data_IF_703838611639
#
_entry.id   IF_703838611639
#
_cell.length_a   1.000
_cell.length_b   1.000
_cell.length_c   1.000
_cell.angle_alpha   90.00
_cell.angle_beta   90.00
_cell.angle_gamma   90.00
#
_symmetry.space_group_name_H-M   'P 1'
#
loop_
_entity.id
_entity.type
_entity.pdbx_description
1 polymer ?
#
# COMPACT_ATOMS: atom_id res chain seq x y z
N UNK A 1 -46.77 -15.12 -15.43
CA UNK A 1 -45.04 -14.89 -14.90
C UNK A 1 -44.59 -14.17 -15.94
N UNK A 2 -45.16 -13.04 -16.80
CA UNK A 2 -44.83 -12.14 -17.63
C UNK A 2 -45.47 -10.59 -17.04
N UNK A 3 -46.35 -10.45 -16.51
CA UNK A 3 -46.59 -9.20 -15.73
C UNK A 3 -45.76 -8.55 -14.76
N UNK A 4 -44.94 -9.08 -14.02
CA UNK A 4 -43.75 -8.61 -12.89
C UNK A 4 -42.79 -8.29 -13.53
N UNK A 5 -41.93 -8.72 -14.65
CA UNK A 5 -41.39 -8.26 -15.61
C UNK A 5 -41.24 -6.89 -16.21
N UNK A 6 -42.81 -6.75 -16.58
CA UNK A 6 -42.63 -6.01 -17.51
C UNK A 6 -42.79 -4.25 -16.42
N UNK A 7 -43.32 -4.35 -15.33
CA UNK A 7 -43.36 -3.28 -14.02
C UNK A 7 -42.01 -3.11 -13.60
N UNK A 8 -41.10 -3.75 -13.50
CA UNK A 8 -39.66 -3.79 -12.92
C UNK A 8 -38.63 -2.51 -14.48
N UNK A 9 -39.26 -3.05 -15.34
CA UNK A 9 -38.17 -1.94 -16.65
C UNK A 9 -38.69 -0.80 -16.77
N UNK A 10 -40.12 -0.71 -16.55
CA UNK A 10 -41.55 0.24 -16.63
C UNK A 10 -40.74 1.67 -15.11
N UNK A 11 -40.46 0.77 -13.96
CA UNK A 11 -39.67 1.70 -12.83
C UNK A 11 -38.37 2.43 -12.50
N UNK A 12 -37.23 1.07 -13.53
CA UNK A 12 -35.88 1.50 -13.80
C UNK A 12 -35.55 2.94 -14.64
N UNK A 13 -37.19 2.98 -15.74
CA UNK A 13 -37.00 3.83 -16.89
C UNK A 13 -37.02 5.40 -15.93
N UNK A 14 -38.39 5.62 -15.25
CA UNK A 14 -38.38 6.83 -14.68
C UNK A 14 -37.96 7.20 -13.41
N UNK A 15 -36.96 6.44 -13.12
CA UNK A 15 -35.75 7.23 -11.73
C UNK A 15 -34.33 7.22 -12.39
N UNK A 16 -34.61 7.80 -13.68
CA UNK A 16 -33.44 8.58 -14.21
C UNK A 16 -33.53 9.77 -15.04
N UNK A 17 -34.84 10.62 -14.50
CA UNK A 17 -35.27 11.80 -14.93
C UNK A 17 -35.25 13.02 -13.77
N UNK A 18 -34.32 13.15 -12.79
CA UNK A 18 -34.18 13.97 -11.92
C UNK A 18 -32.86 14.30 -11.03
N UNK A 19 -31.67 14.23 -11.21
CA UNK A 19 -30.62 14.55 -11.02
C UNK A 19 -29.85 15.21 -12.18
N UNK A 20 -29.71 16.78 -10.97
CA UNK A 20 -28.72 17.89 -12.42
C UNK A 20 -27.06 17.21 -12.14
N UNK A 21 -26.85 17.84 -13.18
CA UNK A 21 -25.35 17.92 -13.40
C UNK A 21 -25.03 16.40 -13.88
N UNK A 22 -25.11 15.68 -14.99
CA UNK A 22 -24.79 14.06 -15.12
C UNK A 22 -23.29 14.48 -15.84
N UNK A 23 -23.05 15.82 -16.55
CA UNK A 23 -21.78 15.95 -17.65
C UNK A 23 -20.70 15.07 -17.41
N UNK A 24 -20.08 14.96 -15.80
CA UNK A 24 -18.57 14.40 -15.36
C UNK A 24 -18.89 12.72 -15.45
N UNK A 25 -20.97 12.49 -14.95
CA UNK A 25 -20.53 11.14 -15.09
C UNK A 25 -20.46 10.18 -16.48
N UNK A 26 -21.13 10.93 -17.55
CA UNK A 26 -21.06 10.48 -19.08
C UNK A 26 -20.02 10.84 -19.56
N UNK A 27 -19.10 11.60 -19.13
CA UNK A 27 -17.76 11.29 -19.47
C UNK A 27 -16.61 10.42 -19.36
N UNK A 28 -16.87 9.76 -18.15
CA UNK A 28 -16.43 8.83 -17.50
C UNK A 28 -16.97 7.19 -18.12
N UNK A 29 -18.65 7.69 -18.37
CA UNK A 29 -18.64 6.17 -19.13
C UNK A 29 -18.30 6.25 -20.41
N UNK A 30 -18.00 7.06 -21.54
CA UNK A 30 -17.66 7.17 -22.36
C UNK A 30 -16.27 6.65 -22.88
N UNK A 31 -15.83 6.45 -21.59
CA UNK A 31 -14.09 5.61 -21.32
C UNK A 31 -14.14 5.14 -20.48
N UNK A 32 -15.14 4.17 -20.89
CA UNK A 32 -15.61 3.14 -20.09
C UNK A 32 -15.31 2.49 -18.51
N UNK A 33 -15.04 3.45 -17.68
CA UNK A 33 -15.09 3.53 -16.33
C UNK A 33 -15.99 3.90 -15.88
N UNK A 34 -16.63 2.50 -14.93
CA UNK A 34 -17.73 2.37 -14.33
C UNK A 34 -17.34 2.75 -13.21
N UNK A 35 -18.64 2.96 -12.31
CA UNK A 35 -18.89 3.51 -11.12
C UNK A 35 -17.89 2.55 -9.93
N UNK A 36 -18.35 1.47 -10.46
CA UNK A 36 -17.17 0.04 -9.84
C UNK A 36 -15.97 0.77 -9.94
N UNK A 37 -15.26 0.77 -11.27
CA UNK A 37 -13.84 1.08 -10.87
C UNK A 37 -13.53 2.24 -9.57
N UNK A 38 -14.23 3.78 -9.88
CA UNK A 38 -13.86 4.28 -9.02
C UNK A 38 -14.05 4.66 -7.56
N UNK A 39 -15.17 3.17 -6.78
CA UNK A 39 -15.32 2.86 -5.98
C UNK A 39 -14.26 2.25 -5.62
N UNK A 40 -13.58 0.90 -6.35
CA UNK A 40 -12.36 0.43 -5.94
C UNK A 40 -11.13 1.22 -5.75
N UNK A 41 -10.95 1.98 -6.63
CA UNK A 41 -9.59 3.30 -6.79
C UNK A 41 -9.76 4.24 -5.59
N UNK A 42 -10.86 4.30 -4.89
CA UNK A 42 -10.89 5.21 -4.00
C UNK A 42 -10.49 4.54 -2.26
N UNK A 43 -11.28 3.29 -2.79
CA UNK A 43 -11.45 2.28 -1.03
C UNK A 43 -9.86 1.69 -1.03
N UNK A 44 -9.22 1.80 -2.31
CA UNK A 44 -7.65 1.46 -2.19
C UNK A 44 -6.88 2.71 -1.59
N UNK A 45 -7.30 3.96 -2.17
CA UNK A 45 -6.70 5.08 -1.68
C UNK A 45 -6.75 4.92 -0.53
N UNK A 46 -7.57 5.11 0.16
CA UNK A 46 -8.04 5.21 1.72
C UNK A 46 -7.50 3.93 2.59
N UNK A 47 -6.99 2.89 2.00
CA UNK A 47 -6.49 1.78 2.30
C UNK A 47 -4.84 2.32 2.57
N UNK A 48 -4.92 2.35 1.12
CA UNK A 48 -3.27 3.51 1.15
C UNK A 48 -2.37 4.38 1.69
N UNK A 49 -3.17 4.86 2.20
CA UNK A 49 -3.11 6.30 2.86
C UNK A 49 -2.97 5.93 4.49
N UNK A 50 -4.17 4.80 4.89
CA UNK A 50 -3.82 4.19 6.38
C UNK A 50 -2.33 3.52 6.58
N UNK A 51 -2.62 2.28 5.39
CA UNK A 51 -0.79 1.68 5.41
C UNK A 51 0.09 2.57 5.63
N UNK A 52 0.40 3.32 4.91
CA UNK A 52 1.33 4.21 4.46
C UNK A 52 1.72 4.83 5.69
N UNK A 53 0.99 5.48 6.39
CA UNK A 53 0.68 6.70 7.51
C UNK A 53 1.66 5.62 8.86
N UNK A 54 1.05 4.07 8.74
CA UNK A 54 1.60 3.38 10.00
C UNK A 54 2.95 3.27 9.67
N UNK A 55 3.37 2.74 7.98
CA UNK A 55 4.44 2.23 7.68
C UNK A 55 5.56 3.22 7.82
N UNK A 56 5.06 4.71 7.72
CA UNK A 56 5.96 5.86 7.79
C UNK A 56 6.18 6.30 9.22
N UNK A 57 5.25 6.32 10.05
CA UNK A 57 5.42 6.57 11.11
C UNK A 57 6.46 5.43 12.09
N UNK A 58 6.56 4.18 11.40
CA UNK A 58 7.27 3.06 12.43
C UNK A 58 8.96 3.43 11.85
N UNK A 59 9.15 4.25 10.78
CA UNK A 59 10.59 4.36 10.41
C UNK A 59 10.88 5.30 11.30
N UNK A 60 9.91 6.81 11.26
CA UNK A 60 10.06 8.10 12.22
C UNK A 60 10.18 7.47 13.59
N UNK A 61 9.70 6.80 14.54
CA UNK A 61 9.57 6.48 16.06
C UNK A 61 10.89 5.99 15.57
N UNK A 62 11.26 4.74 15.27
CA UNK A 62 12.54 3.65 15.39
C UNK A 62 13.83 4.64 15.12
N UNK A 63 13.52 5.62 14.19
CA UNK A 63 14.55 6.83 14.13
C UNK A 63 14.98 7.58 15.02
N UNK A 64 13.78 8.48 15.55
CA UNK A 64 13.24 9.28 16.77
C UNK A 64 14.66 8.67 18.15
N UNK A 65 14.08 7.14 18.44
CA UNK A 65 14.22 5.83 19.44
C UNK A 65 15.55 6.13 19.68
N UNK A 66 16.04 5.98 18.07
CA UNK A 66 17.82 6.12 18.18
C UNK A 66 18.84 7.06 18.28
N UNK A 67 17.82 8.05 18.74
CA UNK A 67 18.45 9.73 18.89
C UNK A 67 18.64 10.63 17.32
N UNK A 68 17.74 10.10 16.54
CA UNK A 68 17.85 10.75 15.27
C UNK A 68 16.51 11.96 15.82
N UNK A 69 17.11 13.13 15.72
CA UNK A 69 15.98 14.45 16.14
C UNK A 69 15.01 14.90 14.43
N UNK A 70 15.55 14.39 13.46
CA UNK A 70 15.15 14.92 12.22
C UNK A 70 13.57 14.09 12.20
N UNK A 71 12.85 12.88 12.34
CA UNK A 71 11.59 12.96 11.85
C UNK A 71 10.86 13.67 13.12
N UNK A 72 11.32 13.94 13.97
CA UNK A 72 10.51 14.60 15.05
C UNK A 72 10.51 16.29 15.01
N UNK A 73 11.82 16.55 14.33
CA UNK A 73 11.89 17.95 13.51
C UNK A 73 10.69 18.40 12.43
N UNK A 74 10.54 17.43 11.56
CA UNK A 74 9.74 17.49 10.17
C UNK A 74 8.87 16.98 10.90
N UNK A 75 7.67 17.00 12.11
CA UNK A 75 6.80 16.42 12.05
C UNK A 75 5.90 14.99 11.89
N UNK A 76 7.01 14.42 11.63
CA UNK A 76 7.32 12.97 10.86
C UNK A 76 6.66 12.13 11.90
N UNK A 77 6.62 11.81 13.50
CA UNK A 77 6.36 11.18 14.15
C UNK A 77 5.06 11.45 15.12
N UNK A 78 4.09 11.21 13.80
CA UNK A 78 2.63 11.01 14.16
C UNK A 78 2.10 10.29 13.60
N UNK A 79 0.85 9.48 13.72
CA UNK A 79 -0.01 9.00 12.98
C UNK A 79 -1.08 9.72 12.20
N UNK A 80 -1.01 11.22 11.51
CA UNK A 80 -1.93 11.95 11.34
C UNK A 80 -1.65 11.14 9.54
N UNK A 81 -2.49 10.27 8.48
CA UNK A 81 -2.23 10.29 7.73
C UNK A 81 -1.37 11.44 6.39
N UNK A 82 -2.09 12.82 6.44
CA UNK A 82 -1.60 13.40 5.63
C UNK A 82 -0.74 13.82 5.97
N UNK A 83 0.29 13.58 6.48
CA UNK A 83 1.79 14.18 7.04
C UNK A 83 2.37 13.00 5.77
N UNK A 84 2.01 12.05 5.55
CA UNK A 84 2.56 11.06 5.02
C UNK A 84 2.43 10.46 3.65
N UNK A 85 0.96 11.10 3.69
CA UNK A 85 0.62 11.20 1.97
C UNK A 85 1.68 11.86 0.65
N UNK A 86 1.77 11.23 -0.81
CA UNK A 86 1.84 12.13 -1.31
C UNK A 86 1.13 12.27 -2.43
N UNK A 87 0.96 13.77 -2.75
CA UNK A 87 -0.51 14.19 -3.43
C UNK A 87 -0.48 12.83 -5.01
N UNK A 88 0.74 12.72 -5.98
CA UNK A 88 0.87 12.34 -6.76
C UNK A 88 1.04 10.40 -6.68
N UNK A 89 1.72 10.34 -5.60
CA UNK A 89 2.11 8.75 -5.58
C UNK A 89 1.03 8.35 -4.96
N UNK A 90 0.13 8.68 -3.58
CA UNK A 90 -1.15 7.92 -2.79
C UNK A 90 -1.94 8.27 -3.59
N UNK A 91 -2.66 9.63 -3.96
CA UNK A 91 -3.74 9.84 -4.89
C UNK A 91 -3.95 9.90 -5.99
N UNK A 92 -3.06 10.87 -6.81
CA UNK A 92 -3.50 10.79 -8.59
C UNK A 92 -3.37 9.51 -8.89
N UNK A 93 -2.34 9.10 -8.89
CA UNK A 93 -1.90 7.96 -9.11
C UNK A 93 -2.50 6.31 -9.49
N UNK A 94 -2.82 6.31 -8.30
CA UNK A 94 -3.83 4.89 -7.80
C UNK A 94 -5.41 5.38 -8.72
N UNK A 95 -5.45 6.44 -8.47
CA UNK A 95 -7.17 7.14 -9.34
C UNK A 95 -6.63 6.54 -10.47
N UNK A 96 -5.68 7.63 -11.04
CA UNK A 96 -5.82 7.07 -12.56
C UNK A 96 -5.50 6.18 -13.18
N UNK A 97 -4.84 5.18 -11.80
CA UNK A 97 -4.20 3.44 -12.65
C UNK A 97 -5.96 2.80 -12.79
N UNK A 98 -6.72 2.97 -11.81
CA UNK A 98 -8.30 2.60 -11.47
C UNK A 98 -8.82 3.45 -12.79
N UNK A 99 -8.60 4.50 -13.20
CA UNK A 99 -9.56 5.06 -14.40
C UNK A 99 -9.35 3.93 -15.88
N UNK A 100 -8.07 4.10 -15.51
CA UNK A 100 -7.11 3.44 -17.18
C UNK A 100 -7.12 1.59 -16.75
N UNK A 101 -7.88 1.40 -16.06
CA UNK A 101 -7.93 -0.57 -15.57
C UNK A 101 -6.33 -0.69 -15.47
N UNK A 102 -5.54 -0.10 -14.95
CA UNK A 102 -4.10 -0.31 -15.07
C UNK A 102 -3.80 -1.16 -13.38
N UNK A 103 -3.27 -2.15 -13.12
CA UNK A 103 -2.62 -2.32 -11.54
C UNK A 103 -2.51 -0.79 -10.87
N UNK A 104 -3.55 -1.17 -9.73
CA UNK A 104 -3.33 -0.05 -8.60
C UNK A 104 -1.66 -0.51 -8.05
N UNK A 105 -1.49 0.93 -7.83
CA UNK A 105 -0.29 1.03 -6.87
C UNK A 105 0.62 2.46 -6.44
N UNK A 106 1.08 3.12 -5.74
CA UNK A 106 1.08 4.04 -4.73
C UNK A 106 2.27 3.79 -3.86
N UNK A 107 2.89 5.16 -3.83
CA UNK A 107 4.14 5.57 -2.53
C UNK A 107 3.60 6.30 -1.61
N UNK A 108 4.07 6.27 -0.48
CA UNK A 108 3.95 7.88 0.40
C UNK A 108 4.93 8.49 0.37
N UNK A 109 4.94 10.00 1.08
CA UNK A 109 6.21 10.66 1.54
C UNK A 109 6.78 10.10 2.24
N UNK A 110 8.41 9.96 1.89
CA UNK A 110 9.51 9.29 2.77
C UNK A 110 9.39 9.72 3.82
N UNK A 111 10.09 9.26 5.00
CA UNK A 111 10.55 10.08 6.47
C UNK A 111 12.36 9.79 6.30
N UNK A 112 12.31 11.03 5.77
CA UNK A 112 14.33 11.69 5.79
C UNK A 112 14.51 11.20 7.36
N UNK A 113 15.96 10.34 7.56
CA UNK A 113 16.39 10.22 8.71
C UNK A 113 17.48 10.12 8.43
N UNK A 114 19.00 10.84 9.46
CA UNK A 114 19.79 10.74 9.11
C UNK A 114 21.19 10.29 10.91
N UNK A 115 21.35 8.76 10.23
CA UNK A 115 21.80 8.16 10.83
C UNK A 115 23.55 8.28 11.48
N UNK A 116 24.01 9.47 11.32
CA UNK A 116 24.81 10.26 11.89
C UNK A 116 24.15 11.00 13.23
N UNK A 117 22.89 10.91 13.49
CA UNK A 117 22.51 11.16 15.51
C UNK A 117 21.92 9.96 15.81
N UNK A 118 22.41 8.81 15.64
CA UNK A 118 22.08 7.10 16.46
C UNK A 118 22.96 7.50 17.31
N UNK A 119 22.13 6.97 18.54
CA UNK A 119 23.57 6.50 19.43
C UNK A 119 24.30 5.44 19.14
N UNK A 120 25.79 5.95 19.97
CA UNK A 120 26.65 5.19 19.92
C UNK A 120 27.14 3.46 20.26
N UNK A 121 25.87 3.34 20.62
CA UNK A 121 25.54 2.04 20.99
C UNK A 121 25.16 1.20 20.45
N UNK A 122 24.63 1.71 18.60
CA UNK A 122 24.57 0.89 17.99
C UNK A 122 25.15 1.59 16.52
N UNK A 123 25.90 0.63 15.40
CA UNK A 123 26.85 1.36 14.74
C UNK A 123 25.43 1.61 13.63
N UNK A 124 25.93 2.35 12.80
CA UNK A 124 25.46 3.57 12.13
C UNK A 124 24.45 2.57 10.80
N UNK A 125 24.81 1.37 10.29
CA UNK A 125 24.63 0.43 9.30
C UNK A 125 23.35 -0.42 10.12
N UNK A 126 23.94 -1.16 10.76
CA UNK A 126 22.61 -1.67 12.05
C UNK A 126 21.08 -0.85 12.34
N UNK A 127 21.50 0.31 12.43
CA UNK A 127 20.73 1.71 12.76
C UNK A 127 19.59 1.89 12.27
N UNK A 128 20.45 1.63 10.65
CA UNK A 128 19.62 1.84 9.20
C UNK A 128 18.85 0.91 9.00
N UNK A 129 19.53 -0.59 9.60
CA UNK A 129 18.45 -1.27 9.23
C UNK A 129 17.33 -1.74 9.77
N UNK A 130 17.42 -1.48 11.02
CA UNK A 130 16.87 -1.70 12.61
C UNK A 130 15.35 -0.24 11.67
N UNK A 131 15.63 0.78 11.31
CA UNK A 131 14.83 2.15 11.24
C UNK A 131 13.75 1.47 9.45
N UNK A 132 15.22 0.69 8.46
CA UNK A 132 14.45 -0.17 7.70
C UNK A 132 12.73 -1.12 7.88
N UNK A 133 13.36 -1.98 8.63
CA UNK A 133 12.63 -3.08 9.15
C UNK A 133 11.52 -2.66 9.30
N UNK A 134 11.31 -1.43 10.27
CA UNK A 134 10.42 -0.98 11.23
C UNK A 134 9.34 -0.77 10.49
N UNK A 135 9.24 0.01 9.26
CA UNK A 135 8.22 0.12 7.99
C UNK A 135 7.25 -0.87 7.20
N UNK A 136 7.91 -2.17 6.84
CA UNK A 136 7.48 -3.62 6.60
C UNK A 136 6.84 -4.20 7.64
N UNK A 137 7.23 -4.21 9.19
CA UNK A 137 6.91 -5.00 9.74
C UNK A 137 5.71 -4.38 10.70
N UNK A 138 5.40 -2.99 10.61
CA UNK A 138 4.42 -2.74 10.74
C UNK A 138 3.06 -2.64 9.68
N UNK A 139 3.51 -2.89 8.44
CA UNK A 139 2.19 -3.53 7.36
C UNK A 139 2.18 -4.90 7.82
N UNK A 140 3.21 -5.50 8.18
CA UNK A 140 2.79 -6.87 8.20
C UNK A 140 2.01 -7.13 9.92
N UNK A 141 2.22 -6.35 10.81
CA UNK A 141 1.38 -6.21 11.71
C UNK A 141 -0.18 -5.60 11.45
N UNK A 142 -0.41 -4.77 11.03
CA UNK A 142 -1.41 -4.32 10.08
C UNK A 142 -2.34 -5.23 9.60
N UNK A 143 -1.69 -6.43 8.97
CA UNK A 143 -1.88 -7.43 7.99
C UNK A 143 -2.30 -8.60 8.92
N UNK A 144 -1.93 -9.26 9.93
CA UNK A 144 -2.26 -9.73 11.29
C UNK A 144 -3.57 -9.40 11.77
N UNK A 145 -3.71 -8.06 12.16
CA UNK A 145 -5.00 -7.43 13.00
C UNK A 145 -5.70 -7.67 11.92
N UNK A 146 -5.54 -6.66 10.49
CA UNK A 146 -7.22 -6.63 9.87
C UNK A 146 -7.52 -8.28 9.85
N UNK A 147 -6.37 -9.48 9.41
CA UNK A 147 -6.98 -11.04 9.86
C UNK A 147 -7.87 -11.46 11.09
N UNK A 148 -7.21 -10.80 12.24
CA UNK A 148 -7.91 -11.01 13.40
C UNK A 148 -9.01 -9.95 13.18
N UNK A 149 -9.77 -9.19 13.14
CA UNK A 149 -10.49 -8.58 12.59
C UNK A 149 -11.29 -9.36 12.09
N UNK A 150 -11.32 -10.03 10.14
CA UNK A 150 -11.81 -10.43 9.92
C UNK A 150 -12.54 -11.98 10.74
N UNK A 151 -11.77 -12.79 11.31
CA UNK A 151 -12.23 -13.76 12.43
C UNK A 151 -13.01 -13.46 12.99
N UNK A 152 -12.96 -12.51 13.67
CA UNK A 152 -13.73 -11.82 15.08
C UNK A 152 -15.31 -11.54 14.05
N UNK A 153 -15.49 -11.09 12.83
CA UNK A 153 -16.54 -10.47 12.40
C UNK A 153 -17.26 -12.09 11.79
N UNK A 154 -16.29 -12.85 11.29
CA UNK A 154 -16.90 -14.07 10.95
C UNK A 154 -17.59 -14.79 11.90
N UNK A 155 -17.09 -15.13 13.00
CA UNK A 155 -17.24 -15.23 14.59
C UNK A 155 -18.67 -14.85 15.45
N UNK A 156 -18.92 -13.72 14.93
CA UNK A 156 -19.94 -12.56 15.68
C UNK A 156 -20.71 -12.53 14.82
N UNK A 157 -21.22 -13.49 13.38
CA UNK A 157 -21.93 -13.31 12.35
C UNK A 157 -22.41 -12.17 11.93
N UNK A 158 -21.34 -11.43 11.52
CA UNK A 158 -21.56 -9.95 11.14
C UNK A 158 -21.29 -9.70 9.61
N UNK A 159 -22.31 -10.21 9.01
CA UNK A 159 -22.09 -10.61 7.55
C UNK A 159 -22.62 -9.48 6.57
N UNK A 160 -21.45 -8.05 6.27
CA UNK A 160 -21.26 -7.08 5.73
C UNK A 160 -20.31 -7.11 4.61
N UNK A 161 -20.85 -7.66 3.45
CA UNK A 161 -19.55 -7.94 2.45
C UNK A 161 -18.70 -6.61 1.87
N UNK A 162 -19.69 -5.61 1.47
CA UNK A 162 -18.52 -4.28 1.62
C UNK A 162 -17.52 -3.72 2.46
N UNK A 163 -17.75 -4.08 3.99
CA UNK A 163 -17.18 -4.20 5.21
C UNK A 163 -15.87 -5.20 4.99
N UNK A 164 -16.38 -6.94 4.89
CA UNK A 164 -15.28 -7.87 4.14
C UNK A 164 -14.45 -7.23 2.98
N UNK A 165 -15.13 -6.97 1.85
CA UNK A 165 -13.92 -6.57 1.06
C UNK A 165 -13.11 -5.45 1.23
N UNK A 166 -13.46 -4.22 1.86
CA UNK A 166 -12.26 -3.57 2.49
C UNK A 166 -11.30 -3.75 3.13
N UNK A 167 -11.98 -4.70 4.23
CA UNK A 167 -10.85 -5.39 5.37
C UNK A 167 -9.69 -6.60 4.41
N UNK A 168 -10.20 -7.25 3.86
CA UNK A 168 -10.03 -8.35 2.48
C UNK A 168 -8.44 -6.89 1.27
N UNK A 169 -8.78 -6.14 0.98
CA UNK A 169 -8.47 -5.51 -0.14
C UNK A 169 -7.14 -4.49 1.54
N UNK A 170 -7.38 -4.15 2.27
CA UNK A 170 -6.34 -3.70 3.23
C UNK A 170 -5.71 -4.86 4.12
N UNK A 171 -5.94 -5.92 3.95
CA UNK A 171 -4.97 -6.79 4.48
C UNK A 171 -4.04 -7.36 3.17
N UNK A 172 -4.49 -7.36 1.81
CA UNK A 172 -3.16 -7.25 1.17
C UNK A 172 -2.58 -6.57 0.61
N UNK A 173 -3.49 -5.55 0.55
CA UNK A 173 -2.35 -4.05 0.01
C UNK A 173 -1.18 -4.23 1.78
N UNK A 174 -1.35 -4.63 2.69
CA UNK A 174 -0.43 -4.44 3.75
C UNK A 174 0.61 -5.86 3.46
N UNK A 175 0.52 -7.24 2.98
CA UNK A 175 1.28 -7.68 2.50
C UNK A 175 1.52 -7.40 1.76
N UNK A 176 1.44 -7.08 0.53
CA UNK A 176 2.19 -6.55 -0.57
C UNK A 176 3.11 -4.99 -0.18
N UNK A 177 2.78 -4.52 0.37
CA UNK A 177 3.81 -3.19 0.44
C UNK A 177 4.86 -3.90 1.75
N UNK A 178 4.90 -4.97 2.68
CA UNK A 178 5.46 -5.57 3.56
C UNK A 178 6.67 -6.23 2.33
N UNK A 179 6.34 -6.84 1.33
CA UNK A 179 6.96 -7.78 0.67
C UNK A 179 7.72 -6.72 -0.52
N UNK A 180 7.02 -5.61 -0.89
CA UNK A 180 7.82 -4.82 -2.21
C UNK A 180 9.08 -3.96 -1.16
N UNK A 181 8.36 -3.47 0.26
CA UNK A 181 9.93 -2.74 0.42
C UNK A 181 11.03 -3.83 1.41
N UNK A 182 10.96 -5.03 1.04
CA UNK A 182 11.97 -6.06 1.71
C UNK A 182 12.38 -6.43 0.67
N UNK A 183 12.16 -6.04 -0.76
CA UNK A 183 13.17 -6.70 -2.06
C UNK A 183 14.33 -5.72 -1.47
N UNK A 184 15.57 -6.54 -2.41
CA UNK A 184 17.04 -6.15 -1.79
C UNK A 184 17.45 -5.46 -3.07
N UNK A 185 16.51 -4.11 -3.20
CA UNK A 185 16.73 -2.84 -3.90
C UNK A 185 16.50 -1.45 -3.70
N UNK A 186 17.16 -0.59 -3.76
CA UNK A 186 17.40 0.62 -3.52
C UNK A 186 16.43 1.22 -4.71
N UNK A 187 15.64 2.42 -3.60
CA UNK A 187 15.80 3.05 -2.83
C UNK A 187 14.58 2.22 -1.70
N UNK A 188 14.12 1.12 -2.14
CA UNK A 188 13.17 0.25 -1.30
C UNK A 188 14.09 -0.26 0.20
N UNK A 189 13.04 -0.29 1.76
CA UNK A 189 13.95 -0.71 2.46
C UNK A 189 14.43 -1.91 2.67
N UNK A 190 14.77 -2.55 1.76
CA UNK A 190 15.12 -4.21 1.52
C UNK A 190 16.50 -3.92 1.03
N UNK A 191 17.19 -2.71 0.15
CA UNK A 191 18.09 -1.99 -0.35
C UNK A 191 18.81 -2.24 1.11
N UNK A 192 18.49 -0.91 2.29
CA UNK A 192 19.15 -0.51 3.49
C UNK A 192 19.36 -1.77 3.95
N UNK A 193 18.74 -2.76 4.11
CA UNK A 193 18.96 -4.09 4.90
C UNK A 193 19.99 -5.05 3.91
N UNK A 194 20.02 -5.27 2.91
CA UNK A 194 21.12 -5.50 2.36
C UNK A 194 22.26 -5.25 2.40
N UNK A 195 22.09 -3.73 2.67
CA UNK A 195 23.58 -3.21 2.60
C UNK A 195 24.00 -2.95 4.27
N UNK A 196 23.56 -3.61 5.15
CA UNK A 196 23.50 -4.22 6.31
C UNK A 196 24.19 -5.18 6.36
N UNK A 197 23.48 -6.27 5.81
CA UNK A 197 23.79 -8.14 5.66
C UNK A 197 25.19 -7.84 4.97
N UNK A 198 25.36 -6.89 3.90
CA UNK A 198 26.70 -7.31 3.19
C UNK A 198 28.19 -7.18 4.12
N UNK A 199 29.18 -7.93 3.86
CA UNK A 199 30.34 -7.46 4.78
C UNK A 199 31.00 -6.31 4.03
N UNK A 200 32.22 -5.47 4.56
CA UNK A 200 32.68 -4.47 4.08
C UNK A 200 33.07 -4.86 2.59
N UNK A 201 33.84 -5.49 2.03
CA UNK A 201 34.36 -6.00 1.09
C UNK A 201 33.20 -6.29 0.15
N UNK A 202 32.46 -6.27 0.03
CA UNK A 202 31.16 -6.20 -0.89
C UNK A 202 30.74 -4.68 -0.37
N UNK A 203 30.71 -4.28 -0.72
CA UNK A 203 30.52 -2.26 -0.70
C UNK A 203 30.10 -2.14 -2.05
N UNK A 204 30.98 -2.33 -3.21
CA UNK A 204 30.79 -1.90 -4.39
C UNK A 204 29.48 -2.49 -4.71
N UNK A 205 28.83 -3.83 -4.54
CA UNK A 205 27.83 -4.33 -4.72
C UNK A 205 25.91 -3.09 -4.51
N UNK A 206 26.69 -2.94 -2.88
CA UNK A 206 25.62 -1.97 -2.37
C UNK A 206 25.69 -0.54 -3.11
N UNK A 207 26.82 -0.23 -3.90
CA UNK A 207 26.83 1.20 -4.80
C UNK A 207 26.32 1.18 -5.63
N UNK A 208 26.23 -0.10 -6.09
CA UNK A 208 26.11 -0.33 -7.96
C UNK A 208 24.58 -0.17 -7.57
N UNK A 209 23.62 -1.27 -6.33
CA UNK A 209 22.35 -1.20 -6.78
C UNK A 209 21.82 -0.02 -5.84
N UNK A 210 22.60 1.12 -5.06
CA UNK A 210 22.24 1.90 -4.97
C UNK A 210 21.76 3.04 -6.02
N UNK A 211 23.08 2.76 -7.14
CA UNK A 211 23.17 3.94 -8.42
C UNK A 211 21.72 2.92 -9.20
N UNK A 212 21.33 2.09 -9.87
CA UNK A 212 21.10 1.26 -10.75
C UNK A 212 19.34 0.82 -10.11
N UNK A 213 19.20 1.26 -9.00
CA UNK A 213 18.14 0.92 -7.97
C UNK A 213 16.77 1.32 -8.81
N UNK A 214 16.36 2.23 -8.96
CA UNK A 214 15.21 3.33 -9.87
C UNK A 214 15.22 2.61 -11.32
N UNK A 215 16.10 2.35 -11.84
CA UNK A 215 16.51 1.86 -13.13
C UNK A 215 15.89 0.04 -13.16
N UNK A 216 16.24 -0.46 -12.39
CA UNK A 216 15.61 -2.25 -11.89
C UNK A 216 14.15 -1.97 -11.60
N UNK A 217 14.06 -0.78 -10.66
CA UNK A 217 12.00 -0.63 -10.26
C UNK A 217 11.79 -0.53 -11.46
N UNK A 218 11.82 0.40 -12.27
CA UNK A 218 11.42 0.66 -13.06
C UNK A 218 11.16 -0.92 -14.51
N UNK A 219 12.52 -1.36 -14.79
CA UNK A 219 12.25 -2.15 -15.42
C UNK A 219 11.81 -3.66 -14.75
N UNK A 220 11.22 -3.36 -13.46
CA UNK A 220 11.12 -4.62 -12.73
C UNK A 220 8.96 -4.38 -13.48
N UNK A 221 9.09 -2.91 -13.08
CA UNK A 221 7.51 -2.40 -13.14
C UNK A 221 7.03 -2.68 -15.10
N UNK A 222 8.09 -2.23 -16.25
CA UNK A 222 7.67 -2.35 -17.42
C UNK A 222 7.77 -3.50 -18.04
N UNK A 223 8.13 -4.55 -17.52
CA UNK A 223 8.81 -5.90 -17.91
C UNK A 223 7.21 -7.07 -18.07
N UNK A 224 6.18 -7.29 -18.83
CA UNK A 224 4.84 -7.93 -18.53
C UNK A 224 5.28 -9.22 -17.98
N UNK A 225 4.51 -9.36 -16.86
CA UNK A 225 4.51 -10.76 -16.51
C UNK A 225 5.49 -10.52 -15.16
N UNK A 226 6.65 -10.07 -14.91
CA UNK A 226 7.71 -10.07 -14.12
C UNK A 226 6.58 -9.38 -12.46
N UNK A 227 6.64 -8.52 -12.52
CA UNK A 227 5.85 -8.09 -11.45
C UNK A 227 4.58 -8.78 -10.76
N UNK A 228 3.98 -9.57 -11.42
CA UNK A 228 2.89 -11.07 -11.07
C UNK A 228 3.66 -12.26 -10.43
N UNK A 229 4.77 -12.53 -11.27
CA UNK A 229 5.89 -13.80 -10.85
C UNK A 229 6.40 -13.30 -9.70
N UNK A 230 6.73 -12.03 -9.88
CA UNK A 230 7.56 -12.11 -8.26
C UNK A 230 6.23 -11.98 -6.50
N UNK A 231 5.54 -11.40 -7.59
CA UNK A 231 4.59 -11.32 -6.35
C UNK A 231 3.60 -12.42 -5.89
N UNK A 232 4.07 -13.58 -6.77
CA UNK A 232 3.25 -14.87 -6.57
C UNK A 232 3.15 -15.76 -5.21
N UNK A 233 4.87 -15.48 -4.19
CA UNK A 233 4.65 -15.77 -2.83
C UNK A 233 3.42 -14.56 -1.89
N UNK A 234 3.09 -13.23 -2.58
CA UNK A 234 2.44 -12.42 -1.51
C UNK A 234 1.08 -13.28 -1.54
N UNK A 235 0.41 -13.65 -2.87
CA UNK A 235 -0.54 -14.42 -3.29
C UNK A 235 -0.93 -15.37 -2.48
N UNK A 236 0.19 -16.30 -2.39
CA UNK A 236 0.18 -18.43 -2.05
C UNK A 236 0.11 -17.59 -0.53
N UNK A 237 0.68 -16.44 0.31
CA UNK A 237 0.12 -16.40 1.41
C UNK A 237 -0.69 -15.77 2.13
N UNK A 238 -1.62 -15.35 0.99
CA UNK A 238 -2.74 -14.17 1.10
C UNK A 238 -3.83 -15.42 1.48
N UNK A 239 -3.55 -15.85 0.13
CA UNK A 239 -5.08 -16.88 -0.08
C UNK A 239 -4.96 -17.83 1.41
N UNK A 240 -3.66 -18.46 1.80
CA UNK A 240 -3.01 -19.33 2.99
C UNK A 240 -4.08 -18.89 4.27
N UNK A 241 -3.40 -17.55 4.39
CA UNK A 241 -4.25 -17.07 5.58
C UNK A 241 -6.10 -16.80 5.64
N UNK A 242 -6.45 -16.57 4.19
CA UNK A 242 -7.97 -16.50 4.30
C UNK A 242 -8.61 -17.45 3.79
N UNK A 243 -7.69 -19.05 3.74
CA UNK A 243 -8.72 -20.35 4.36
C UNK A 243 -8.43 -20.11 5.90
N UNK A 244 -7.66 -19.95 6.82
CA UNK A 244 -7.59 -20.00 7.97
C UNK A 244 -8.60 -19.28 8.66
N UNK A 245 -9.37 -18.61 8.05
CA UNK A 245 -10.75 -17.95 8.65
C UNK A 245 -11.92 -19.19 8.06
N UNK A 246 -12.14 -19.22 6.96
CA UNK A 246 -13.01 -20.33 7.19
C UNK A 246 -13.02 -22.20 7.68
#
# INVERSE_FOLDING_TARGET
MNRAFSALSAASSRASASVGSVAPVAALTLLGVTATDLRSAVIFVLCLVVAIAFHEFAHAIVAHRLGDPTPSRDGRVTLNPLVHADPIGTVALPIMAGLLHAPLFGWGRPVMTQPRFYTRKINMRAGMALVSVAGPLANVLQAIVTLAVLKILMVAGVHNAGLTDVLIIFFSLNLTLAFFNLLPIHPLDGGKILAWMLPARYGHIDDTLARYGWTLLLALMLIPGLLLTLFTPVAIVRDWALRLLA
#
